data_IF_788301934662
#
_entry.id   IF_788301934662
#
_cell.length_a   1.000
_cell.length_b   1.000
_cell.length_c   1.000
_cell.angle_alpha   90.00
_cell.angle_beta   90.00
_cell.angle_gamma   90.00
#
_symmetry.space_group_name_H-M   'P 1'
#
loop_
_entity.id
_entity.type
_entity.pdbx_description
1 polymer ?
#
# COMPACT_ATOMS: atom_id res chain seq x y z
N UNK A 1 2.45 -50.86 -72.97
CA UNK A 1 1.88 -49.51 -72.68
C UNK A 1 2.07 -49.46 -71.16
N UNK A 2 3.08 -48.54 -71.47
CA UNK A 2 3.41 -46.58 -71.80
C UNK A 2 2.17 -46.32 -70.83
N UNK A 3 2.74 -45.26 -70.03
CA UNK A 3 3.64 -44.26 -70.31
C UNK A 3 3.99 -43.52 -68.72
N UNK A 4 5.15 -42.70 -68.91
CA UNK A 4 5.44 -41.78 -67.66
C UNK A 4 5.17 -39.90 -67.76
N UNK A 5 4.81 -39.88 -66.41
CA UNK A 5 5.01 -38.12 -66.24
C UNK A 5 4.88 -38.05 -65.12
N UNK A 6 6.09 -37.52 -64.66
CA UNK A 6 6.75 -36.39 -64.44
C UNK A 6 6.60 -35.04 -64.10
N UNK A 7 7.11 -34.25 -63.00
CA UNK A 7 6.67 -33.33 -62.31
C UNK A 7 6.29 -33.06 -60.62
N UNK A 8 6.41 -32.24 -59.81
CA UNK A 8 7.97 -31.51 -59.53
C UNK A 8 7.43 -30.40 -58.14
N UNK A 9 8.20 -30.30 -57.47
CA UNK A 9 8.14 -29.01 -56.44
C UNK A 9 7.14 -28.66 -55.46
N UNK A 10 7.66 -29.18 -54.24
CA UNK A 10 8.85 -28.44 -53.16
C UNK A 10 7.53 -27.26 -53.03
N UNK A 11 7.17 -27.61 -51.59
CA UNK A 11 6.93 -26.18 -50.65
C UNK A 11 6.99 -26.18 -49.19
N UNK A 12 8.22 -25.73 -48.97
CA UNK A 12 8.49 -25.07 -47.56
C UNK A 12 7.51 -25.41 -46.59
N UNK A 13 8.95 -25.90 -45.53
CA UNK A 13 9.05 -25.39 -43.94
C UNK A 13 9.74 -23.99 -44.13
N UNK A 14 8.32 -23.49 -43.94
CA UNK A 14 9.01 -21.74 -43.49
C UNK A 14 8.89 -21.66 -41.91
N UNK A 15 9.76 -22.10 -41.56
CA UNK A 15 9.92 -22.07 -40.37
C UNK A 15 10.60 -20.35 -39.88
N UNK A 16 9.53 -19.64 -39.83
CA UNK A 16 10.09 -18.17 -39.14
C UNK A 16 10.18 -17.90 -37.69
N UNK A 17 11.41 -18.66 -37.39
CA UNK A 17 11.71 -18.34 -35.76
C UNK A 17 12.78 -16.96 -36.22
N UNK A 18 11.71 -15.90 -36.01
CA UNK A 18 12.62 -14.58 -36.21
C UNK A 18 12.80 -14.74 -35.16
N UNK A 19 14.21 -15.04 -34.61
CA UNK A 19 14.89 -14.58 -33.11
C UNK A 19 14.81 -13.47 -32.67
N UNK A 20 14.27 -12.89 -32.05
CA UNK A 20 14.60 -11.31 -31.50
C UNK A 20 16.08 -11.33 -31.21
N UNK A 21 17.23 -10.84 -31.75
CA UNK A 21 18.45 -10.51 -31.28
C UNK A 21 18.77 -9.35 -30.55
N UNK A 22 17.53 -8.49 -30.61
CA UNK A 22 18.09 -7.44 -30.13
C UNK A 22 18.01 -7.15 -28.57
N UNK A 23 17.04 -7.94 -28.19
CA UNK A 23 16.59 -8.40 -26.73
C UNK A 23 17.76 -8.69 -25.96
N UNK A 24 18.91 -9.31 -26.21
CA UNK A 24 19.81 -9.97 -25.09
C UNK A 24 20.78 -8.26 -25.33
N UNK A 25 21.28 -7.39 -25.94
CA UNK A 25 21.93 -6.51 -25.75
C UNK A 25 21.49 -5.78 -24.88
N UNK A 26 20.14 -5.23 -25.04
CA UNK A 26 19.34 -4.51 -23.58
C UNK A 26 19.90 -4.42 -22.19
N UNK A 27 19.31 -5.93 -22.10
CA UNK A 27 19.62 -6.68 -20.81
C UNK A 27 20.99 -6.48 -20.23
N UNK A 28 22.21 -6.83 -21.56
CA UNK A 28 23.63 -6.84 -20.59
C UNK A 28 23.79 -5.08 -20.42
N UNK A 29 23.42 -3.95 -20.83
CA UNK A 29 23.57 -2.58 -20.99
C UNK A 29 23.15 -2.31 -19.46
N UNK A 30 21.72 -3.12 -18.95
CA UNK A 30 20.85 -2.72 -18.08
C UNK A 30 21.99 -3.11 -16.71
N UNK A 31 22.38 -4.56 -16.75
CA UNK A 31 23.04 -5.09 -15.85
C UNK A 31 24.37 -4.75 -15.81
N UNK A 32 25.28 -3.96 -16.41
CA UNK A 32 26.48 -3.01 -16.39
C UNK A 32 26.19 -1.96 -15.33
N UNK A 33 24.50 -1.32 -15.97
CA UNK A 33 24.79 0.00 -15.15
C UNK A 33 24.31 -0.27 -13.81
N UNK A 34 23.76 -1.59 -13.40
CA UNK A 34 22.99 -1.92 -12.50
C UNK A 34 24.51 -2.36 -11.60
N UNK A 35 25.57 -2.54 -11.67
CA UNK A 35 26.64 -2.78 -11.19
C UNK A 35 28.01 -1.50 -10.90
N UNK A 36 27.75 -0.69 -11.85
CA UNK A 36 28.09 0.64 -11.99
C UNK A 36 27.73 1.20 -10.25
N UNK A 37 26.31 1.38 -10.66
CA UNK A 37 25.59 1.95 -9.34
C UNK A 37 25.90 1.36 -8.08
N UNK A 38 25.80 0.24 -8.10
CA UNK A 38 26.13 -0.42 -7.01
C UNK A 38 27.72 -0.46 -6.30
N UNK A 39 28.58 -0.78 -7.32
CA UNK A 39 29.79 -0.54 -7.19
C UNK A 39 30.02 1.06 -6.56
N UNK A 40 29.38 2.01 -6.48
CA UNK A 40 29.23 3.51 -5.90
C UNK A 40 28.89 3.66 -4.86
N UNK A 41 28.24 2.89 -4.52
CA UNK A 41 27.65 2.47 -2.92
C UNK A 41 28.42 2.13 -2.10
N UNK A 42 28.66 0.82 -2.60
CA UNK A 42 29.91 -0.35 -1.98
C UNK A 42 31.00 0.67 -1.81
N UNK A 43 31.81 1.87 -2.59
CA UNK A 43 32.76 2.89 -2.42
C UNK A 43 32.37 3.70 -1.23
N UNK A 44 31.16 3.99 -1.36
CA UNK A 44 30.81 5.08 -0.27
C UNK A 44 28.86 4.83 -0.10
N UNK A 45 28.83 4.09 1.03
CA UNK A 45 27.56 3.25 1.52
C UNK A 45 26.61 4.55 2.60
N UNK A 46 27.09 5.68 2.53
CA UNK A 46 26.55 6.78 3.69
C UNK A 46 26.22 7.81 2.05
N UNK A 47 26.32 7.49 0.74
CA UNK A 47 25.52 8.65 0.04
C UNK A 47 24.49 8.44 -0.41
N UNK A 48 23.38 9.35 0.15
CA UNK A 48 22.37 9.25 -0.27
C UNK A 48 21.32 9.25 -1.85
N UNK A 49 22.34 10.49 -2.52
CA UNK A 49 21.74 10.20 -3.67
C UNK A 49 21.92 9.00 -4.61
N UNK A 50 23.35 8.32 -4.33
CA UNK A 50 23.62 7.41 -5.01
C UNK A 50 22.09 6.02 -5.00
N UNK A 51 22.00 5.68 -3.24
CA UNK A 51 20.97 4.54 -3.22
C UNK A 51 19.50 5.21 -4.11
N UNK A 52 19.19 6.61 -4.23
CA UNK A 52 17.59 6.76 -4.37
C UNK A 52 18.03 6.82 -6.25
N UNK A 53 19.53 7.17 -6.62
CA UNK A 53 19.35 7.01 -8.09
C UNK A 53 19.60 5.16 -8.53
N UNK A 54 19.71 4.56 -8.15
CA UNK A 54 19.89 3.11 -8.10
C UNK A 54 18.36 2.73 -7.85
N UNK A 55 17.73 2.76 -6.95
CA UNK A 55 15.91 2.34 -6.70
C UNK A 55 15.59 2.87 -7.69
N UNK A 56 15.77 4.25 -8.38
CA UNK A 56 15.34 4.32 -9.04
C UNK A 56 15.26 4.04 -10.84
N UNK A 57 16.60 3.83 -10.89
CA UNK A 57 16.85 2.77 -11.96
C UNK A 57 16.19 1.54 -12.03
N UNK A 58 16.76 0.58 -11.04
CA UNK A 58 15.50 -0.85 -10.82
C UNK A 58 14.40 -0.24 -10.89
N UNK A 59 13.58 0.52 -10.22
CA UNK A 59 12.26 0.73 -10.79
C UNK A 59 11.66 0.55 -12.25
N UNK A 60 12.87 1.60 -12.55
CA UNK A 60 12.37 1.74 -13.85
C UNK A 60 12.85 0.70 -15.13
N UNK A 61 13.69 -0.43 -14.66
CA UNK A 61 14.25 -1.68 -15.81
C UNK A 61 12.91 -2.99 -14.74
N UNK A 62 12.16 -2.63 -14.18
CA UNK A 62 11.36 -4.10 -13.43
C UNK A 62 12.40 -5.08 -12.94
N UNK A 63 13.21 -4.75 -12.26
CA UNK A 63 13.79 -5.57 -11.34
C UNK A 63 13.52 -5.91 -10.07
N UNK A 64 12.33 -6.34 -10.03
CA UNK A 64 11.60 -6.30 -8.72
C UNK A 64 12.51 -6.77 -7.38
N UNK A 65 13.12 -7.57 -7.75
CA UNK A 65 14.27 -8.75 -6.49
C UNK A 65 15.63 -7.77 -6.03
N UNK A 66 15.72 -7.19 -7.45
CA UNK A 66 17.35 -5.83 -6.63
C UNK A 66 16.58 -4.99 -6.58
N UNK A 67 15.32 -4.03 -6.59
CA UNK A 67 14.74 -3.05 -6.02
C UNK A 67 14.38 -3.48 -4.32
N UNK A 68 13.86 -4.83 -4.34
CA UNK A 68 13.75 -5.00 -2.87
C UNK A 68 14.88 -4.90 -2.33
N UNK A 69 15.78 -5.61 -2.66
CA UNK A 69 17.43 -5.58 -1.72
C UNK A 69 18.19 -4.07 -1.95
N UNK A 70 17.34 -3.59 -2.48
CA UNK A 70 18.34 -2.21 -2.43
C UNK A 70 17.62 -1.13 -1.41
N UNK A 71 16.00 -1.67 -1.76
CA UNK A 71 15.44 -0.29 -0.50
C UNK A 71 15.70 -1.13 0.72
N UNK A 72 16.15 -2.34 1.25
CA UNK A 72 16.03 -2.75 2.53
C UNK A 72 17.85 -2.02 2.81
N UNK A 73 18.48 -2.28 1.99
CA UNK A 73 20.11 -1.94 1.94
C UNK A 73 20.17 -0.79 2.59
N UNK A 74 19.38 0.10 1.80
CA UNK A 74 19.32 1.90 2.57
C UNK A 74 18.53 1.67 3.34
N UNK A 75 17.23 1.10 4.09
CA UNK A 75 16.90 0.97 5.30
C UNK A 75 17.22 0.74 6.69
N UNK A 76 18.57 -0.17 6.04
CA UNK A 76 19.62 -0.62 7.29
C UNK A 76 20.55 1.07 7.63
N UNK A 77 19.99 1.80 6.78
CA UNK A 77 21.91 2.99 7.01
C UNK A 77 20.87 4.05 6.91
N UNK A 78 19.51 4.38 6.91
CA UNK A 78 18.71 5.40 6.65
C UNK A 78 17.43 5.21 6.86
N UNK A 79 16.86 6.31 8.15
CA UNK A 79 15.37 6.06 8.08
C UNK A 79 14.66 6.93 6.71
N UNK A 80 13.96 6.08 6.13
CA UNK A 80 13.47 6.37 4.80
C UNK A 80 12.05 7.40 5.23
N UNK A 81 12.41 8.70 4.07
CA UNK A 81 11.61 9.50 4.22
C UNK A 81 10.09 9.19 3.76
N UNK A 82 8.67 9.57 4.35
CA UNK A 82 7.78 8.99 4.42
C UNK A 82 6.64 8.54 2.74
N UNK A 83 7.44 9.72 1.71
CA UNK A 83 7.47 9.26 0.25
C UNK A 83 8.05 7.99 -0.03
N UNK A 84 9.39 7.72 -0.15
CA UNK A 84 9.98 6.73 -0.19
C UNK A 84 9.42 5.44 0.95
N UNK A 85 8.76 5.41 1.97
CA UNK A 85 8.06 4.27 2.76
C UNK A 85 6.72 4.18 1.83
N UNK A 86 6.06 5.16 0.94
CA UNK A 86 4.80 5.31 0.79
C UNK A 86 4.93 4.40 -1.01
N UNK A 87 6.27 4.97 -1.65
CA UNK A 87 6.47 4.35 -2.71
C UNK A 87 7.06 3.27 -2.68
N UNK A 88 7.09 2.32 -1.79
CA UNK A 88 7.56 1.02 -1.84
C UNK A 88 6.43 0.28 -1.64
N UNK A 89 5.84 0.77 -0.41
CA UNK A 89 4.34 0.22 0.10
C UNK A 89 3.70 0.22 -1.31
N UNK A 90 3.70 0.63 -2.33
CA UNK A 90 2.95 0.93 -2.95
C UNK A 90 3.05 0.21 -4.36
N UNK A 91 4.32 -0.22 -4.63
CA UNK A 91 5.22 -1.12 -5.77
C UNK A 91 4.48 -2.77 -4.67
N UNK A 92 4.66 -2.98 -3.77
CA UNK A 92 4.37 -4.08 -3.05
C UNK A 92 3.13 -4.13 -3.08
N UNK A 93 2.18 -3.48 -2.68
CA UNK A 93 0.66 -3.98 -2.72
C UNK A 93 0.02 -3.98 -3.96
N UNK A 94 0.69 -3.04 -5.47
CA UNK A 94 0.46 -3.68 -6.44
C UNK A 94 0.60 -5.21 -7.34
N UNK A 95 1.70 -5.64 -6.46
CA UNK A 95 1.85 -7.17 -7.23
C UNK A 95 1.55 -8.06 -6.12
N UNK A 96 0.64 -7.42 -4.85
CA UNK A 96 -0.47 -8.56 -4.39
C UNK A 96 -2.09 -9.00 -4.77
N UNK A 97 -2.20 -10.22 -5.65
CA UNK A 97 -3.57 -10.71 -6.35
C UNK A 97 -4.55 -10.72 -4.87
N UNK A 98 -3.53 -11.79 -3.80
CA UNK A 98 -4.78 -12.14 -2.41
C UNK A 98 -4.24 -11.82 -1.50
N UNK A 99 -5.18 -11.97 -0.88
CA UNK A 99 -5.41 -10.94 1.23
C UNK A 99 -4.29 -12.01 1.21
N UNK A 100 -3.35 -12.74 1.49
CA UNK A 100 -2.34 -13.49 2.18
C UNK A 100 -0.74 -12.93 1.62
N UNK A 101 -0.94 -12.18 0.47
CA UNK A 101 0.40 -11.59 0.09
C UNK A 101 0.08 -9.77 0.64
N UNK A 102 -0.96 -9.91 0.86
CA UNK A 102 -1.56 -8.09 1.10
C UNK A 102 -1.18 -8.08 2.81
N UNK A 103 -1.27 -8.91 3.27
CA UNK A 103 -0.72 -9.29 4.92
C UNK A 103 0.69 -9.46 4.74
N UNK A 104 1.23 -9.72 3.73
CA UNK A 104 2.97 -9.41 3.63
C UNK A 104 3.70 -8.46 4.08
N UNK A 105 2.23 -7.16 3.61
CA UNK A 105 2.51 -6.01 3.22
C UNK A 105 3.10 -5.28 4.54
N UNK A 106 2.23 -5.32 5.70
CA UNK A 106 1.64 -5.24 6.83
C UNK A 106 2.85 -4.79 7.90
N UNK A 107 3.88 -5.55 7.74
CA UNK A 107 5.39 -5.67 8.18
C UNK A 107 5.74 -4.24 7.37
N UNK A 108 5.61 -3.89 6.47
CA UNK A 108 6.30 -2.23 6.38
C UNK A 108 6.06 -1.46 6.39
N UNK A 109 4.49 -1.43 6.42
CA UNK A 109 3.27 -0.53 7.23
C UNK A 109 4.04 0.46 8.65
N UNK A 110 4.13 -1.00 9.32
CA UNK A 110 5.23 -1.26 10.58
C UNK A 110 6.19 -0.65 10.90
N UNK A 111 7.00 -1.03 9.62
CA UNK A 111 8.35 -0.07 9.84
C UNK A 111 8.65 1.08 9.78
N UNK A 112 7.56 1.38 8.34
CA UNK A 112 7.40 2.93 7.64
C UNK A 112 7.17 4.42 8.85
N UNK A 113 6.28 3.73 9.90
CA UNK A 113 5.07 4.39 10.90
C UNK A 113 6.30 4.63 12.42
N UNK A 114 7.36 4.23 12.65
CA UNK A 114 8.49 4.44 13.21
C UNK A 114 9.85 5.09 13.13
N UNK A 115 9.86 5.25 11.57
CA UNK A 115 10.77 6.50 11.10
C UNK A 115 10.37 7.53 11.24
N UNK A 116 9.21 7.92 10.79
CA UNK A 116 8.94 9.56 10.57
C UNK A 116 7.45 9.30 11.73
N UNK A 117 6.70 10.64 12.00
CA UNK A 117 5.53 10.75 12.80
C UNK A 117 5.37 11.61 11.67
N UNK A 118 4.27 10.53 10.73
CA UNK A 118 3.82 11.13 9.63
C UNK A 118 1.78 10.66 9.34
N UNK A 119 1.42 11.69 9.13
CA UNK A 119 -0.06 11.50 9.42
C UNK A 119 -0.38 10.65 7.85
N UNK A 120 -0.02 10.98 6.58
CA UNK A 120 -0.57 10.60 4.99
C UNK A 120 0.30 8.80 5.27
N UNK A 121 1.47 8.56 6.15
CA UNK A 121 1.38 6.99 6.03
C UNK A 121 0.42 6.37 7.59
N UNK A 122 0.33 7.24 8.25
CA UNK A 122 -1.17 6.39 9.17
C UNK A 122 -1.98 6.25 8.03
N UNK A 123 -2.91 7.20 7.46
CA UNK A 123 -3.70 7.08 6.45
C UNK A 123 -4.07 5.91 5.55
N UNK A 124 -2.80 5.66 4.87
CA UNK A 124 -2.56 5.18 3.56
C UNK A 124 -2.40 3.36 4.76
N UNK A 125 -1.88 3.40 6.06
CA UNK A 125 -1.92 2.13 6.67
C UNK A 125 -3.29 1.78 7.04
N UNK A 126 -4.40 2.61 7.61
CA UNK A 126 -5.71 2.67 7.59
C UNK A 126 -6.52 2.23 6.51
N UNK A 127 -6.48 2.46 5.60
CA UNK A 127 -7.06 2.46 4.31
C UNK A 127 -6.50 0.95 3.77
N UNK A 128 -4.99 0.73 3.97
CA UNK A 128 -4.69 -1.14 3.15
C UNK A 128 -5.37 -1.74 4.42
N UNK A 129 -5.42 -1.49 5.58
CA UNK A 129 -6.12 -2.03 6.37
C UNK A 129 -7.45 -2.47 6.17
N UNK A 130 -8.45 -1.50 5.77
CA UNK A 130 -9.67 -1.92 5.44
C UNK A 130 -9.67 -2.26 4.18
N UNK A 131 -8.94 -2.67 3.26
CA UNK A 131 -8.71 -3.69 1.94
C UNK A 131 -8.67 -4.87 2.86
N UNK A 132 -8.70 -5.74 3.61
CA UNK A 132 -8.28 -6.60 4.36
C UNK A 132 -9.01 -6.78 5.13
N UNK A 133 -10.20 -6.29 5.77
CA UNK A 133 -11.46 -6.02 6.97
C UNK A 133 -12.11 -7.36 6.63
N UNK A 134 -12.20 -8.14 5.45
CA UNK A 134 -12.74 -9.34 5.45
C UNK A 134 -12.43 -10.63 5.84
N UNK A 135 -10.56 -10.58 6.09
CA UNK A 135 -10.25 -11.12 6.77
C UNK A 135 -10.43 -11.48 8.24
N UNK A 136 -10.14 -12.75 8.76
CA UNK A 136 -9.96 -12.86 10.13
C UNK A 136 -9.39 -12.12 11.10
N UNK A 137 -10.05 -11.31 12.02
CA UNK A 137 -10.25 -9.94 12.78
C UNK A 137 -9.89 -8.92 12.12
N UNK A 138 -10.15 -9.01 10.77
CA UNK A 138 -10.09 -7.55 10.20
C UNK A 138 -10.41 -6.02 10.20
N UNK A 139 -11.69 -6.68 11.56
CA UNK A 139 -12.27 -5.00 11.58
C UNK A 139 -12.02 -4.99 12.61
N UNK A 140 -11.63 -5.34 13.87
CA UNK A 140 -10.49 -5.11 15.06
C UNK A 140 -9.52 -4.60 14.76
N UNK A 141 -8.60 -5.29 13.82
CA UNK A 141 -7.59 -4.65 12.86
C UNK A 141 -7.14 -3.36 12.85
N UNK A 142 -8.48 -3.08 11.65
CA UNK A 142 -8.62 -1.78 11.12
C UNK A 142 -8.76 -0.72 12.58
N UNK A 143 -9.84 -1.13 13.70
CA UNK A 143 -9.83 -0.43 14.80
C UNK A 143 -8.53 -0.03 15.42
N UNK A 144 -7.47 -1.09 15.68
CA UNK A 144 -6.52 -1.17 16.20
C UNK A 144 -5.46 0.07 15.69
N UNK A 145 -5.66 -0.23 14.68
CA UNK A 145 -4.30 0.51 13.35
C UNK A 145 -4.95 2.10 13.65
N UNK A 146 -6.38 2.71 13.09
CA UNK A 146 -6.90 3.69 13.75
C UNK A 146 -6.59 4.21 15.09
N UNK A 147 -6.86 3.43 16.13
CA UNK A 147 -6.22 4.18 17.46
C UNK A 147 -4.92 4.23 17.63
N UNK A 148 -4.37 3.40 17.40
CA UNK A 148 -2.69 3.64 17.39
C UNK A 148 -2.14 5.23 16.60
N UNK A 149 -2.80 5.37 15.55
CA UNK A 149 -2.75 6.22 14.49
C UNK A 149 -3.01 7.41 15.05
N UNK A 150 -4.41 7.59 15.78
CA UNK A 150 -4.96 8.82 16.62
C UNK A 150 -3.68 9.26 18.13
N UNK A 151 -3.32 8.32 18.98
CA UNK A 151 -2.50 8.27 19.91
C UNK A 151 -1.51 9.09 19.20
N UNK A 152 -0.34 8.56 18.20
CA UNK A 152 0.63 8.72 18.01
C UNK A 152 0.63 10.64 17.09
N UNK A 153 -0.18 10.42 16.08
CA UNK A 153 -0.50 11.72 15.28
C UNK A 153 -1.89 12.55 15.37
N UNK A 154 -2.59 12.06 16.39
CA UNK A 154 -4.50 12.64 16.62
C UNK A 154 -3.73 14.31 17.17
N UNK A 155 -3.02 14.52 17.74
CA UNK A 155 -2.34 15.79 17.92
C UNK A 155 -1.45 16.97 17.18
N UNK A 156 -1.24 16.32 15.79
CA UNK A 156 -0.78 16.99 15.21
C UNK A 156 -1.50 18.13 14.33
N UNK A 157 -1.20 19.79 14.69
CA UNK A 157 -1.83 20.75 14.12
C UNK A 157 -2.34 21.03 13.35
N UNK A 158 -1.82 20.52 11.53
CA UNK A 158 -2.53 20.89 10.67
C UNK A 158 -3.20 19.51 9.79
N UNK A 159 -2.69 18.20 10.20
CA UNK A 159 -3.09 17.28 9.97
C UNK A 159 -3.84 15.71 10.50
N UNK A 160 -3.90 16.63 11.63
CA UNK A 160 -4.37 15.61 13.15
C UNK A 160 -5.84 14.94 12.40
N UNK A 161 -6.52 16.48 12.18
CA UNK A 161 -7.61 16.51 11.83
C UNK A 161 -8.27 15.33 10.73
N UNK A 162 -7.22 15.01 9.92
CA UNK A 162 -7.83 14.49 8.72
C UNK A 162 -7.78 12.99 9.03
N UNK A 163 -6.79 12.59 10.49
CA UNK A 163 -7.22 11.23 10.97
C UNK A 163 -8.59 11.10 11.45
N UNK A 164 -8.70 11.85 12.34
CA UNK A 164 -9.79 12.10 13.28
C UNK A 164 -11.13 11.74 11.97
N UNK A 165 -11.36 12.53 10.96
CA UNK A 165 -12.17 12.39 10.02
C UNK A 165 -12.12 10.96 9.27
N UNK A 166 -11.12 10.21 9.14
CA UNK A 166 -11.10 9.23 8.64
C UNK A 166 -11.53 8.34 9.19
N UNK A 167 -11.05 8.23 10.62
CA UNK A 167 -11.55 7.41 11.59
C UNK A 167 -13.27 7.22 11.55
N UNK A 168 -13.86 8.58 11.95
CA UNK A 168 -15.14 9.04 12.27
C UNK A 168 -15.98 8.18 11.16
N UNK A 169 -15.46 9.16 10.24
CA UNK A 169 -15.86 8.44 8.34
C UNK A 169 -16.15 6.75 8.56
N UNK A 170 -14.74 5.82 8.45
CA UNK A 170 -15.13 4.44 8.99
C UNK A 170 -15.85 3.77 10.31
N UNK A 171 -16.24 4.31 11.54
CA UNK A 171 -16.87 3.77 12.09
C UNK A 171 -18.37 4.30 12.18
N UNK A 172 -18.93 5.23 11.33
CA UNK A 172 -20.17 6.08 10.24
C UNK A 172 -20.66 4.68 9.45
N UNK A 173 -20.07 4.58 8.58
CA UNK A 173 -20.12 3.65 7.44
C UNK A 173 -20.24 2.54 7.93
N UNK A 174 -19.29 1.91 9.25
CA UNK A 174 -20.02 0.56 10.19
C UNK A 174 -21.14 0.95 10.26
N UNK A 175 -22.16 1.66 11.26
CA UNK A 175 -22.97 2.02 11.93
C UNK A 175 -23.88 2.27 11.02
N UNK A 176 -24.10 2.58 9.78
CA UNK A 176 -24.70 2.44 8.39
C UNK A 176 -25.21 0.74 7.78
N UNK A 177 -23.97 0.22 7.98
CA UNK A 177 -24.48 -1.41 7.42
C UNK A 177 -24.81 -1.68 8.77
N UNK A 178 -24.62 -1.62 10.27
CA UNK A 178 -25.84 -1.95 11.19
C UNK A 178 -26.67 -1.85 10.92
N UNK A 179 -27.14 -0.38 10.77
CA UNK A 179 -28.37 0.14 11.03
C UNK A 179 -29.39 -0.64 9.31
N UNK A 180 -28.44 -1.41 8.39
CA UNK A 180 -29.59 -1.34 7.43
C UNK A 180 -29.73 -3.34 7.46
N UNK A 181 -28.87 -3.64 8.38
CA UNK A 181 -29.17 -5.16 8.70
C UNK A 181 -30.38 -5.02 9.73
N UNK A 182 -30.59 -4.14 10.78
CA UNK A 182 -31.33 -4.20 11.91
C UNK A 182 -33.13 -3.67 11.49
N UNK A 183 -33.56 -4.56 10.34
CA UNK A 183 -34.83 -4.42 9.99
C UNK A 183 -36.03 -4.64 11.70
N UNK A 184 -37.31 -3.89 11.19
CA UNK A 184 -38.19 -3.92 12.58
C UNK A 184 -38.43 -4.89 13.35
N UNK A 185 -37.83 -6.33 12.89
CA UNK A 185 -38.13 -7.75 13.88
C UNK A 185 -36.84 -7.92 14.11
N UNK A 186 -35.85 -6.76 14.49
CA UNK A 186 -33.87 -6.80 14.75
C UNK A 186 -33.89 -7.73 16.34
N UNK A 187 -33.05 -8.52 16.25
CA UNK A 187 -32.98 -9.58 17.72
C UNK A 187 -32.32 -8.38 18.71
N UNK A 188 -32.75 -8.74 20.42
CA UNK A 188 -32.02 -7.96 21.11
C UNK A 188 -30.42 -7.63 20.83
N UNK A 189 -30.18 -8.86 20.29
CA UNK A 189 -28.27 -8.99 20.09
C UNK A 189 -27.78 -7.84 19.06
N UNK A 190 -28.75 -7.39 18.01
CA UNK A 190 -28.31 -6.38 17.12
C UNK A 190 -28.62 -4.91 17.18
N UNK A 191 -30.22 -4.85 18.43
CA UNK A 191 -30.18 -3.74 18.74
C UNK A 191 -28.68 -3.34 19.52
N UNK A 192 -28.20 -4.11 20.59
CA UNK A 192 -27.16 -3.97 21.05
C UNK A 192 -25.78 -3.63 20.08
N UNK A 193 -25.53 -4.15 19.69
CA UNK A 193 -24.55 -4.46 18.63
C UNK A 193 -25.08 -2.66 17.52
N UNK A 194 -25.70 -2.52 17.53
CA UNK A 194 -26.54 -0.72 17.29
C UNK A 194 -25.83 0.11 17.83
N UNK A 195 -26.52 -0.04 19.71
CA UNK A 195 -26.20 1.03 20.34
C UNK A 195 -24.50 0.97 20.74
N UNK A 196 -24.21 -0.06 20.74
CA UNK A 196 -22.57 -0.17 21.03
C UNK A 196 -22.02 0.71 19.56
N UNK A 197 -22.28 0.56 18.72
CA UNK A 197 -21.65 1.00 17.10
C UNK A 197 -21.86 2.54 17.63
N UNK A 198 -23.13 3.18 17.57
CA UNK A 198 -23.33 4.74 17.66
C UNK A 198 -22.60 5.19 19.20
N UNK A 199 -22.83 4.23 20.32
CA UNK A 199 -21.63 4.82 21.30
C UNK A 199 -20.17 5.47 20.92
N UNK A 200 -19.61 4.45 19.80
CA UNK A 200 -18.43 4.49 19.48
C UNK A 200 -17.93 5.93 19.10
N UNK A 201 -19.02 5.70 17.91
CA UNK A 201 -19.50 6.98 16.79
C UNK A 201 -18.87 8.42 17.62
N UNK A 202 -20.02 8.49 18.56
CA UNK A 202 -20.16 9.82 20.01
C UNK A 202 -19.06 9.73 20.45
N UNK A 203 -18.16 8.60 21.32
CA UNK A 203 -17.36 9.00 21.74
C UNK A 203 -16.45 9.00 21.02
N UNK A 204 -15.93 8.62 19.73
CA UNK A 204 -14.60 9.41 18.85
C UNK A 204 -15.13 11.01 18.23
N UNK A 205 -16.03 11.66 18.33
CA UNK A 205 -16.52 12.99 18.48
C UNK A 205 -16.22 13.80 19.57
N UNK A 206 -16.21 13.10 20.55
CA UNK A 206 -16.09 13.43 21.78
C UNK A 206 -14.42 13.78 22.28
N UNK A 207 -13.76 13.06 21.47
CA UNK A 207 -12.56 12.63 21.94
C UNK A 207 -11.66 13.59 21.03
N UNK A 208 -12.33 14.08 19.80
CA UNK A 208 -11.55 14.77 18.94
C UNK A 208 -12.02 16.13 19.26
N UNK A 209 -13.00 16.79 19.48
CA UNK A 209 -13.55 18.05 20.15
C UNK A 209 -12.95 18.19 21.67
N UNK A 210 -12.04 17.33 22.66
CA UNK A 210 -11.37 17.70 23.33
C UNK A 210 -9.82 18.04 22.98
N UNK A 211 -9.13 17.87 21.40
CA UNK A 211 -8.28 18.14 20.90
C UNK A 211 -8.38 19.54 20.08
N UNK A 212 -7.32 20.95 20.58
CA UNK A 212 -7.49 21.85 19.65
C UNK A 212 -7.01 21.64 18.13
N UNK A 213 -7.62 21.23 17.22
CA UNK A 213 -7.52 20.86 16.05
C UNK A 213 -8.27 21.84 15.15
N UNK A 214 -7.30 22.11 14.01
CA UNK A 214 -8.18 23.36 12.81
C UNK A 214 -9.59 22.42 12.54
N UNK A 215 -10.35 23.56 12.23
CA UNK A 215 -11.87 23.17 11.80
C UNK A 215 -12.66 22.34 13.25
N UNK A 216 -12.66 22.20 13.80
CA UNK A 216 -13.38 22.25 15.51
C UNK A 216 -14.81 22.60 15.02
N UNK A 217 -15.09 23.86 14.48
CA UNK A 217 -15.90 24.48 14.20
C UNK A 217 -17.47 23.52 13.56
N UNK A 218 -16.32 22.55 12.40
CA UNK A 218 -17.27 21.74 11.60
C UNK A 218 -17.36 20.69 12.20
N UNK A 219 -16.32 20.01 12.92
CA UNK A 219 -16.70 18.83 13.86
C UNK A 219 -17.88 18.89 14.51
N UNK A 220 -18.08 20.41 15.44
CA UNK A 220 -19.07 20.29 15.94
C UNK A 220 -20.82 20.76 15.14
N UNK A 221 -20.29 20.90 13.84
CA UNK A 221 -21.74 21.00 13.51
C UNK A 221 -22.31 19.06 13.41
N UNK A 222 -21.21 18.61 12.38
CA UNK A 222 -21.68 17.33 12.46
C UNK A 222 -21.99 16.45 13.85
N UNK A 223 -21.61 16.90 14.85
CA UNK A 223 -21.93 16.20 16.03
C UNK A 223 -23.54 16.74 16.37
N UNK A 224 -23.78 17.53 15.85
CA UNK A 224 -25.56 18.11 16.28
C UNK A 224 -26.53 17.43 15.32
N UNK A 225 -25.73 17.30 13.98
CA UNK A 225 -26.68 17.16 12.91
C UNK A 225 -27.19 15.04 13.51
#
# INVERSE_FOLDING_TARGET
METNHDMGEEDAMSDDSSCSEDDKDVDAEEEKQIEELQAKITANPYQYDSHITLIAYLRNTGNLEKLRDAREAMAKIFPLTPELWLEWIKDESTLCETDEEKEKVMPLFERAVQDYLSVALWLEYAQFSIGLMNAEQGLERVRQVFERAVTAAGLHVSQGALLWEAYREFEICLLSTVQAGASEESTQEQREQYVAQRNRVYSLFKRQLSVPLFGMEKTYQELKE
#
